data_IF_154990726499
#
_entry.id   IF_154990726499
#
_cell.length_a   1.000
_cell.length_b   1.000
_cell.length_c   1.000
_cell.angle_alpha   90.00
_cell.angle_beta   90.00
_cell.angle_gamma   90.00
#
_symmetry.space_group_name_H-M   'P 1'
#
loop_
_entity.id
_entity.type
_entity.pdbx_description
1 polymer ?
#
# COMPACT_ATOMS: atom_id res chain seq x y z
N UNK A 1 10.61 -15.90 -18.43
CA UNK A 1 9.47 -15.72 -17.31
C UNK A 1 8.83 -14.27 -17.35
N UNK A 2 7.40 -14.49 -18.05
CA UNK A 2 6.85 -12.80 -18.19
C UNK A 2 6.30 -12.22 -17.35
N UNK A 3 6.62 -11.22 -16.60
CA UNK A 3 5.77 -10.86 -15.22
C UNK A 3 4.81 -9.62 -16.04
N UNK A 4 3.66 -10.43 -15.82
CA UNK A 4 2.51 -9.39 -16.66
C UNK A 4 1.77 -8.68 -15.35
N UNK A 5 1.01 -7.70 -15.14
CA UNK A 5 0.54 -7.61 -13.98
C UNK A 5 1.24 -7.09 -12.88
N UNK A 6 2.34 -6.23 -13.13
CA UNK A 6 3.25 -5.48 -12.12
C UNK A 6 2.47 -4.73 -11.36
N UNK A 7 2.65 -4.96 -9.59
CA UNK A 7 1.90 -4.21 -8.66
C UNK A 7 0.37 -4.53 -8.60
N UNK A 8 -0.10 -5.43 -8.77
CA UNK A 8 -1.43 -6.06 -8.57
C UNK A 8 -1.61 -7.53 -7.94
N UNK A 9 -0.46 -7.59 -7.59
CA UNK A 9 -0.05 -8.87 -6.60
C UNK A 9 1.16 -8.93 -5.17
N UNK A 10 0.75 -9.23 -4.51
CA UNK A 10 1.21 -9.02 -2.75
C UNK A 10 1.75 -10.33 -2.98
N UNK A 11 2.95 -11.24 -2.29
CA UNK A 11 3.36 -12.05 -1.96
C UNK A 11 3.54 -11.96 -0.32
N UNK A 12 2.94 -13.07 -0.12
CA UNK A 12 3.60 -13.49 1.59
C UNK A 12 5.00 -13.60 1.83
N UNK A 13 5.33 -12.83 2.87
CA UNK A 13 7.09 -13.29 2.46
C UNK A 13 7.87 -14.85 3.80
N UNK A 14 6.83 -15.39 4.07
CA UNK A 14 6.93 -16.08 4.39
C UNK A 14 6.83 -17.80 3.82
N UNK A 15 5.59 -17.87 3.13
CA UNK A 15 5.35 -18.97 2.34
C UNK A 15 5.02 -18.75 0.86
N UNK A 16 5.26 -17.81 0.22
CA UNK A 16 5.46 -17.45 -1.10
C UNK A 16 3.87 -17.32 -1.60
N UNK A 17 3.09 -17.22 -1.08
CA UNK A 17 1.38 -17.47 -1.83
C UNK A 17 0.96 -16.05 -2.02
N UNK A 18 0.65 -15.93 -3.20
CA UNK A 18 0.30 -14.45 -3.80
C UNK A 18 -1.59 -14.16 -3.98
N UNK A 19 -1.75 -13.03 -4.02
CA UNK A 19 -2.99 -12.26 -3.62
C UNK A 19 -3.18 -11.50 -4.19
N UNK A 20 -4.00 -11.44 -5.49
CA UNK A 20 -4.90 -10.31 -6.28
C UNK A 20 -4.90 -8.92 -5.45
N UNK A 21 -4.24 -8.20 -5.16
CA UNK A 21 -4.57 -7.20 -4.22
C UNK A 21 -6.06 -6.31 -4.37
N UNK A 22 -6.58 -6.42 -5.58
CA UNK A 22 -8.50 -5.81 -6.17
C UNK A 22 -9.36 -6.71 -5.37
N UNK A 23 -9.02 -8.36 -5.40
CA UNK A 23 -9.93 -8.95 -5.06
C UNK A 23 -10.14 -9.97 -3.79
N UNK A 24 -8.56 -9.76 -3.22
CA UNK A 24 -8.31 -10.39 -2.70
C UNK A 24 -8.13 -12.16 -2.51
N UNK A 25 -7.93 -12.23 -3.90
CA UNK A 25 -8.28 -13.79 -4.21
C UNK A 25 -6.62 -14.75 -4.13
N UNK A 26 -6.62 -15.86 -3.73
CA UNK A 26 -5.48 -16.26 -3.31
C UNK A 26 -5.34 -16.72 -5.13
N UNK A 27 -4.21 -17.26 -5.22
CA UNK A 27 -3.54 -18.08 -6.28
C UNK A 27 -3.31 -19.44 -6.00
N UNK A 28 -3.04 -19.49 -4.53
CA UNK A 28 -2.80 -21.24 -4.00
C UNK A 28 -3.82 -21.93 -3.93
N UNK A 29 -4.61 -21.26 -3.42
CA UNK A 29 -6.24 -22.10 -3.29
C UNK A 29 -7.27 -20.88 -3.09
N UNK A 30 -7.91 -20.54 -4.62
CA UNK A 30 -8.99 -19.37 -4.57
C UNK A 30 -9.79 -20.31 -4.10
N UNK A 31 -10.18 -21.06 -3.70
CA UNK A 31 -11.71 -21.69 -3.32
C UNK A 31 -11.85 -21.64 -1.73
N UNK A 32 -10.67 -21.99 -1.29
CA UNK A 32 -10.76 -21.67 0.51
C UNK A 32 -9.88 -21.01 1.30
N UNK A 33 -8.73 -20.09 0.47
CA UNK A 33 -8.40 -19.44 1.08
C UNK A 33 -8.12 -18.06 0.40
N UNK A 34 -8.75 -16.70 0.98
CA UNK A 34 -8.77 -15.61 0.41
C UNK A 34 -8.58 -14.59 1.75
N UNK A 35 -8.21 -13.20 0.75
CA UNK A 35 -7.94 -12.13 2.23
C UNK A 35 -8.77 -11.02 2.07
N UNK A 36 -9.27 -10.55 2.79
CA UNK A 36 -10.23 -10.17 2.73
C UNK A 36 -10.05 -8.40 2.20
N UNK A 37 -10.87 -7.73 1.27
CA UNK A 37 -10.90 -6.93 0.95
C UNK A 37 -11.65 -5.92 1.73
N UNK A 38 -10.67 -4.71 1.87
CA UNK A 38 -11.44 -3.60 2.22
C UNK A 38 -11.61 -2.68 0.83
N UNK A 39 -12.60 -1.62 1.19
CA UNK A 39 -12.63 -0.19 0.23
C UNK A 39 -12.23 0.75 0.85
N UNK A 40 -11.44 1.17 -0.35
CA UNK A 40 -10.45 2.41 0.26
C UNK A 40 -11.01 3.30 -1.11
N UNK A 41 -10.48 4.77 -0.74
CA UNK A 41 -11.19 5.91 -1.70
C UNK A 41 -9.98 6.97 -1.23
N UNK A 42 -9.73 7.64 -2.30
CA UNK A 42 -8.55 8.54 -2.42
C UNK A 42 -8.94 10.04 -2.55
N UNK A 43 -8.89 10.86 -1.43
CA UNK A 43 -9.66 11.77 -0.58
C UNK A 43 -8.61 12.44 -0.62
N UNK A 44 -8.85 14.05 -0.85
CA UNK A 44 -7.46 14.98 -0.86
C UNK A 44 -7.30 15.46 0.81
N UNK A 45 -6.06 15.83 0.84
CA UNK A 45 -5.15 15.75 2.17
C UNK A 45 -5.75 16.12 3.37
N UNK A 46 -7.06 17.37 2.74
CA UNK A 46 -7.33 18.16 3.81
C UNK A 46 -8.81 17.54 4.59
N UNK A 47 -9.08 16.64 3.56
CA UNK A 47 -10.47 15.60 3.84
C UNK A 47 -9.94 14.67 5.27
N UNK A 48 -8.84 13.88 4.64
CA UNK A 48 -8.67 12.81 5.83
C UNK A 48 -7.97 13.68 7.58
N UNK A 49 -8.22 14.57 7.57
CA UNK A 49 -7.44 15.09 8.84
C UNK A 49 -8.77 15.46 10.21
N UNK A 50 -9.51 14.22 10.00
CA UNK A 50 -10.19 14.06 11.42
C UNK A 50 -10.31 12.83 12.13
N UNK A 51 -9.21 12.75 12.34
CA UNK A 51 -9.13 11.98 13.01
C UNK A 51 -7.64 12.05 14.34
N UNK A 52 -7.81 11.43 15.72
CA UNK A 52 -7.24 11.78 17.00
C UNK A 52 -5.65 11.80 16.54
N UNK A 53 -5.04 11.28 15.23
CA UNK A 53 -4.00 10.13 15.02
C UNK A 53 -2.92 11.73 14.14
N UNK A 54 -2.80 12.59 14.93
CA UNK A 54 -1.80 13.34 13.96
C UNK A 54 -0.51 13.08 13.81
N UNK A 55 -0.31 13.11 12.58
CA UNK A 55 1.33 12.32 12.09
C UNK A 55 2.36 13.62 12.38
N UNK A 56 3.09 13.72 12.99
CA UNK A 56 4.47 14.84 13.53
C UNK A 56 4.41 15.43 12.39
N UNK A 57 4.43 16.42 11.50
CA UNK A 57 4.71 17.50 10.46
C UNK A 57 6.50 17.95 10.69
N UNK A 58 7.11 17.39 9.62
CA UNK A 58 8.10 18.91 9.77
C UNK A 58 8.38 19.75 8.68
N UNK A 59 8.48 20.90 8.26
CA UNK A 59 8.87 21.85 7.64
C UNK A 59 9.98 21.60 6.70
N UNK A 60 9.33 21.68 5.21
CA UNK A 60 9.84 20.80 3.91
C UNK A 60 9.88 21.77 3.08
N UNK A 61 11.08 22.61 2.86
CA UNK A 61 11.59 23.19 1.69
C UNK A 61 12.20 22.41 0.41
N UNK A 62 11.61 23.00 -0.48
CA UNK A 62 12.19 22.08 -1.66
C UNK A 62 13.06 23.15 -2.42
N UNK A 63 14.72 22.98 -2.11
CA UNK A 63 15.40 24.05 -3.02
C UNK A 63 16.67 22.80 -3.62
N UNK A 64 16.38 22.73 -4.66
CA UNK A 64 16.43 21.89 -6.08
C UNK A 64 16.90 20.38 -5.20
N UNK A 65 17.32 19.24 -6.52
CA UNK A 65 17.44 17.69 -5.99
C UNK A 65 17.99 17.04 -4.74
N UNK A 66 17.59 17.71 -3.76
CA UNK A 66 18.53 16.45 -2.46
C UNK A 66 17.44 16.75 -1.36
N UNK A 67 17.27 15.61 -0.61
CA UNK A 67 17.01 15.72 0.62
C UNK A 67 17.89 14.89 1.52
N UNK A 68 17.81 15.95 2.82
CA UNK A 68 18.73 16.08 3.87
C UNK A 68 17.75 16.00 5.15
N UNK A 69 18.38 15.20 5.35
CA UNK A 69 17.86 14.48 7.20
C UNK A 69 18.67 14.80 8.08
N UNK A 70 18.87 15.88 8.92
CA UNK A 70 19.51 15.54 10.36
C UNK A 70 18.51 15.34 11.43
N UNK A 71 19.29 14.73 12.72
CA UNK A 71 18.93 13.67 13.94
C UNK A 71 19.18 14.56 14.74
#
# INVERSE_FOLDING_TARGET
YDYTRAGEFIRCPWHGWEFDLRTGQSYCDPAKLQVRSFKVSVVEGAVLAEGPYVAETFPVSVENNYVLVDL
#
